data_IF_738423446157
#
_entry.id   IF_738423446157
#
_cell.length_a   1.000
_cell.length_b   1.000
_cell.length_c   1.000
_cell.angle_alpha   90.00
_cell.angle_beta   90.00
_cell.angle_gamma   90.00
#
_symmetry.space_group_name_H-M   'P 1'
#
loop_
_entity.id
_entity.type
_entity.pdbx_description
1 polymer ?
#
# COMPACT_ATOMS: atom_id res chain seq x y z
N UNK A 1 20.85 23.62 7.10
CA UNK A 1 20.08 22.60 7.74
C UNK A 1 21.25 21.38 8.42
N UNK A 2 21.20 21.31 10.15
CA UNK A 2 22.67 20.79 10.72
C UNK A 2 22.71 18.89 10.19
N UNK A 3 23.52 18.35 10.13
CA UNK A 3 23.81 16.98 9.70
C UNK A 3 23.36 15.93 11.01
N UNK A 4 23.18 16.53 12.68
CA UNK A 4 22.22 16.09 13.13
C UNK A 4 20.69 16.16 12.78
N UNK A 5 20.00 16.94 12.09
CA UNK A 5 18.49 16.80 11.65
C UNK A 5 18.79 15.83 10.51
N UNK A 6 19.46 15.98 9.84
CA UNK A 6 19.37 14.54 8.92
C UNK A 6 19.78 13.27 9.25
N UNK A 7 20.51 13.32 10.35
CA UNK A 7 20.96 11.98 10.98
C UNK A 7 19.97 11.74 11.68
N UNK A 8 18.78 12.41 12.51
CA UNK A 8 17.63 12.04 13.11
C UNK A 8 16.35 11.77 11.99
N UNK A 9 16.54 12.52 11.01
CA UNK A 9 15.30 11.89 9.76
C UNK A 9 15.62 10.64 9.40
N UNK A 10 16.56 10.34 9.23
CA UNK A 10 17.54 9.15 8.47
C UNK A 10 17.04 7.98 9.28
N UNK A 11 17.40 8.35 11.03
CA UNK A 11 16.94 7.60 11.82
C UNK A 11 15.28 7.22 12.25
N UNK A 12 14.59 8.30 12.18
CA UNK A 12 13.11 7.61 12.01
C UNK A 12 12.49 6.74 10.86
N UNK A 13 13.18 7.38 9.35
CA UNK A 13 12.49 6.36 8.26
C UNK A 13 12.91 4.93 8.54
N UNK A 14 14.35 4.78 9.30
CA UNK A 14 14.98 3.72 9.32
C UNK A 14 13.98 2.74 10.83
N UNK A 15 13.48 3.48 11.44
CA UNK A 15 12.83 2.76 12.35
C UNK A 15 11.14 2.29 11.67
N UNK A 16 11.06 3.48 10.77
CA UNK A 16 9.77 2.93 10.01
C UNK A 16 9.63 1.95 9.03
N UNK A 17 10.78 1.27 8.61
CA UNK A 17 11.15 0.19 7.64
C UNK A 17 10.92 -0.80 9.27
N UNK A 18 9.78 -1.37 9.07
CA UNK A 18 10.54 -2.78 9.77
C UNK A 18 9.41 -3.38 9.01
N UNK A 19 9.78 -4.09 7.98
CA UNK A 19 9.53 -5.30 7.42
C UNK A 19 10.04 -5.26 5.81
N UNK A 20 10.67 -6.08 5.15
CA UNK A 20 10.70 -6.09 3.81
C UNK A 20 9.54 -7.03 3.19
N UNK A 21 8.74 -6.71 2.47
CA UNK A 21 7.52 -7.32 1.99
C UNK A 21 7.67 -8.06 0.26
N UNK A 22 7.71 -8.73 0.22
CA UNK A 22 7.60 -9.78 -0.90
C UNK A 22 6.75 -10.55 -1.62
N UNK A 23 5.71 -9.72 -2.65
CA UNK A 23 4.98 -10.05 -3.17
C UNK A 23 5.29 -10.66 -5.09
N UNK A 24 4.71 -11.63 -5.07
CA UNK A 24 4.56 -12.22 -6.64
C UNK A 24 3.18 -12.83 -7.22
N UNK A 25 2.88 -12.02 -8.05
CA UNK A 25 1.47 -11.51 -8.72
C UNK A 25 1.99 -12.12 -10.14
N UNK A 26 1.05 -12.80 -10.94
CA UNK A 26 0.60 -12.72 -12.51
C UNK A 26 -0.10 -11.96 -13.23
N UNK A 27 0.01 -10.80 -13.84
CA UNK A 27 -0.63 -9.97 -14.27
C UNK A 27 -0.82 -10.03 -15.80
N UNK A 28 -1.80 -10.22 -16.56
CA UNK A 28 -2.10 -9.63 -17.95
C UNK A 28 -1.02 -9.22 -18.77
N UNK A 29 -0.98 -7.43 -17.78
CA UNK A 29 -0.03 -6.91 -18.66
C UNK A 29 0.30 -5.62 -17.64
N UNK A 30 1.80 -5.61 -17.66
CA UNK A 30 2.48 -4.37 -16.66
C UNK A 30 2.41 -3.15 -17.55
N UNK A 31 1.57 -2.17 -17.13
CA UNK A 31 1.21 -1.07 -17.33
C UNK A 31 2.52 0.12 -16.62
N UNK A 32 2.82 0.88 -17.40
CA UNK A 32 3.66 1.67 -17.73
C UNK A 32 3.13 3.16 -16.58
N UNK A 33 2.33 3.12 -16.26
CA UNK A 33 1.50 4.48 -15.94
C UNK A 33 1.97 5.02 -14.37
N UNK A 34 2.91 6.02 -15.03
CA UNK A 34 2.71 7.24 -13.44
C UNK A 34 2.38 7.07 -12.63
N UNK A 35 2.47 6.63 -11.55
CA UNK A 35 1.81 7.15 -10.23
C UNK A 35 1.20 8.56 -10.09
N UNK A 36 0.28 8.59 -10.30
CA UNK A 36 -0.19 10.28 -9.76
C UNK A 36 -0.90 10.45 -8.65
N UNK A 37 -0.78 10.39 -7.19
CA UNK A 37 -1.32 10.72 -6.26
C UNK A 37 -2.98 10.79 -6.18
N UNK A 38 -3.36 12.02 -6.49
CA UNK A 38 -4.83 12.86 -6.47
C UNK A 38 -5.32 11.97 -7.69
N UNK A 39 -5.06 11.39 -8.35
CA UNK A 39 -5.72 10.94 -9.57
C UNK A 39 -6.29 9.57 -8.90
N UNK A 40 -4.90 8.31 -8.75
CA UNK A 40 -5.20 7.33 -7.59
C UNK A 40 -6.22 7.38 -6.46
N UNK A 41 -5.89 8.56 -5.70
CA UNK A 41 -7.07 9.01 -4.42
C UNK A 41 -8.48 9.11 -4.96
N UNK A 42 -8.65 9.80 -5.90
CA UNK A 42 -9.73 9.85 -6.30
C UNK A 42 -10.33 9.22 -7.02
N UNK A 43 -9.59 8.15 -8.00
CA UNK A 43 -10.15 7.18 -8.43
C UNK A 43 -10.64 5.98 -7.65
N UNK A 44 -10.15 5.46 -6.67
CA UNK A 44 -10.37 4.87 -5.93
C UNK A 44 -11.67 4.97 -4.70
N UNK A 45 -11.35 6.40 -4.16
CA UNK A 45 -12.11 6.88 -3.54
C UNK A 45 -13.93 7.03 -4.27
N UNK A 46 -14.15 7.00 -5.51
CA UNK A 46 -15.14 6.92 -6.38
C UNK A 46 -15.67 5.52 -6.33
N UNK A 47 -14.97 4.58 -5.56
CA UNK A 47 -15.55 3.44 -5.17
C UNK A 47 -16.44 2.97 -4.44
N UNK A 48 -17.79 3.24 -5.06
CA UNK A 48 -19.31 3.07 -4.62
C UNK A 48 -19.81 1.66 -5.40
N UNK A 49 -20.87 1.15 -5.23
CA UNK A 49 -22.13 0.33 -5.51
C UNK A 49 -22.45 0.71 -7.26
N UNK A 50 -23.24 2.24 -7.11
CA UNK A 50 -23.55 2.72 -8.18
C UNK A 50 -21.96 3.00 -8.81
N UNK A 51 -20.89 2.57 -8.54
CA UNK A 51 -19.60 3.07 -9.78
C UNK A 51 -19.31 1.96 -10.32
N UNK A 52 -19.70 0.94 -9.68
CA UNK A 52 -19.57 -0.57 -9.96
C UNK A 52 -20.01 -0.81 -11.14
N UNK A 53 -21.30 -0.39 -11.36
CA UNK A 53 -22.87 -0.58 -12.47
C UNK A 53 -22.61 0.29 -13.45
N UNK A 54 -21.70 1.49 -13.03
CA UNK A 54 -22.13 2.58 -14.26
C UNK A 54 -20.87 2.20 -15.07
N UNK A 55 -20.02 1.46 -14.48
CA UNK A 55 -18.22 1.28 -14.96
C UNK A 55 -18.10 0.26 -15.66
N UNK A 56 -19.66 -1.02 -15.56
CA UNK A 56 -19.79 -2.20 -15.98
C UNK A 56 -18.71 -3.18 -15.78
N UNK A 57 -18.34 -3.17 -13.76
CA UNK A 57 -17.54 -4.22 -13.59
C UNK A 57 -18.12 -5.13 -13.35
N UNK A 58 -17.69 -6.40 -13.74
CA UNK A 58 -17.79 -7.61 -13.60
C UNK A 58 -17.75 -8.19 -12.51
N UNK A 59 -19.42 -8.84 -11.59
CA UNK A 59 -19.98 -9.22 -10.50
C UNK A 59 -18.44 -9.83 -9.51
N UNK A 60 -17.82 -10.66 -10.02
CA UNK A 60 -16.65 -11.38 -9.55
C UNK A 60 -15.33 -10.63 -9.21
N UNK A 61 -15.35 -9.23 -9.51
CA UNK A 61 -14.77 -8.47 -9.17
C UNK A 61 -15.11 -7.32 -8.19
N UNK A 62 -16.41 -6.95 -7.56
CA UNK A 62 -17.13 -6.27 -7.71
C UNK A 62 -16.18 -5.96 -5.77
N UNK A 63 -17.01 -7.03 -5.17
CA UNK A 63 -16.07 -7.52 -3.45
C UNK A 63 -14.63 -6.43 -3.25
N UNK A 64 -14.22 -7.29 -4.33
CA UNK A 64 -12.55 -6.62 -4.56
C UNK A 64 -12.33 -5.46 -4.70
N UNK A 65 -13.10 -4.81 -5.43
CA UNK A 65 -13.26 -2.99 -5.49
C UNK A 65 -13.60 -2.15 -4.39
N UNK A 66 -14.64 -3.04 -3.68
CA UNK A 66 -14.82 -2.23 -2.42
C UNK A 66 -14.06 -2.61 -1.31
N UNK A 67 -12.97 -3.55 -1.31
CA UNK A 67 -12.23 -3.81 -0.53
C UNK A 67 -10.75 -3.05 -0.53
N UNK A 68 -10.44 -2.65 -1.40
CA UNK A 68 -9.54 -1.08 -2.44
C UNK A 68 -10.16 0.03 -1.24
N UNK A 69 -11.51 0.63 -1.62
CA UNK A 69 -12.46 1.76 -0.66
C UNK A 69 -12.30 1.93 0.70
N UNK A 70 -12.40 0.49 1.42
CA UNK A 70 -12.61 -0.20 2.81
C UNK A 70 -10.84 0.33 3.11
N UNK A 71 -9.64 -0.37 2.34
CA UNK A 71 -8.67 -0.05 2.97
C UNK A 71 -8.37 1.23 2.70
N UNK A 72 -8.62 2.15 1.96
CA UNK A 72 -8.41 3.59 1.66
C UNK A 72 -8.85 4.46 3.27
N UNK A 73 -10.21 3.89 3.50
CA UNK A 73 -10.40 4.39 4.62
C UNK A 73 -9.62 4.07 5.93
N UNK A 74 -9.50 2.40 6.36
CA UNK A 74 -8.91 2.24 7.56
C UNK A 74 -7.83 2.72 7.32
N UNK A 75 -6.49 2.61 6.26
CA UNK A 75 -5.41 3.87 6.46
C UNK A 75 -5.54 5.22 6.48
N UNK A 76 -6.54 5.30 6.05
CA UNK A 76 -6.97 7.59 7.10
C UNK A 76 -7.35 7.65 8.13
N UNK A 77 -7.91 6.24 8.86
CA UNK A 77 -8.78 6.49 10.13
C UNK A 77 -7.43 5.90 11.19
N UNK A 78 -6.24 5.37 10.56
CA UNK A 78 -4.91 4.88 11.11
C UNK A 78 -4.36 6.35 11.28
N UNK A 79 -4.59 6.91 10.51
CA UNK A 79 -3.80 8.33 10.58
C UNK A 79 -4.43 9.11 11.45
N UNK A 80 -5.47 9.47 11.21
CA UNK A 80 -6.36 10.36 12.58
C UNK A 80 -5.90 10.02 13.80
N UNK A 81 -5.91 8.45 14.28
CA UNK A 81 -6.11 7.82 15.62
C UNK A 81 -4.71 7.75 15.78
N UNK A 82 -3.18 8.37 15.45
CA UNK A 82 -2.08 8.15 15.36
C UNK A 82 -1.89 9.45 16.42
N UNK A 83 -1.04 9.48 17.92
CA UNK A 83 -0.80 10.73 17.85
C UNK A 83 0.54 11.64 17.60
N UNK A 84 1.34 10.70 16.99
CA UNK A 84 2.18 11.20 15.99
C UNK A 84 2.14 11.90 14.79
N UNK A 85 1.00 11.64 14.22
CA UNK A 85 0.73 11.59 12.69
C UNK A 85 -0.09 13.34 13.12
N UNK A 86 0.45 14.40 12.26
CA UNK A 86 0.12 15.43 12.08
C UNK A 86 -1.47 15.92 11.61
N UNK A 87 -2.15 14.80 10.90
CA UNK A 87 -3.53 14.62 11.11
C UNK A 87 -4.36 14.15 12.07
N UNK A 88 -3.69 13.91 13.24
CA UNK A 88 -4.58 13.17 14.35
C UNK A 88 -5.29 14.16 15.28
N UNK A 89 -6.55 13.36 15.62
CA UNK A 89 -7.95 14.18 16.13
C UNK A 89 -7.84 13.63 17.03
N UNK A 90 -8.54 14.22 18.20
CA UNK A 90 -8.39 13.60 19.28
C UNK A 90 -9.62 13.19 19.61
N UNK A 91 -10.65 14.21 18.92
CA UNK A 91 -12.07 13.80 18.78
C UNK A 91 -12.39 12.00 18.72
N UNK A 92 -12.05 11.59 17.57
CA UNK A 92 -12.12 10.04 17.47
C UNK A 92 -11.90 8.97 18.51
N UNK A 93 -11.21 9.20 19.56
CA UNK A 93 -10.98 8.43 20.94
C UNK A 93 -12.30 7.93 21.27
N UNK A 94 -12.83 9.57 21.46
CA UNK A 94 -14.21 9.29 22.10
C UNK A 94 -15.85 8.53 21.22
N UNK A 95 -15.26 8.27 19.91
CA UNK A 95 -16.39 7.12 19.50
C UNK A 95 -16.06 6.41 19.69
N UNK A 96 -16.00 5.32 20.94
CA UNK A 96 -15.60 3.70 20.90
C UNK A 96 -16.44 2.47 19.80
N UNK A 97 -17.66 3.76 19.28
CA UNK A 97 -18.50 2.52 18.15
C UNK A 97 -17.65 2.48 16.81
N UNK A 98 -17.04 3.32 16.41
CA UNK A 98 -16.65 2.90 14.56
C UNK A 98 -15.25 2.49 14.62
N UNK A 99 -14.63 1.68 15.25
CA UNK A 99 -13.51 0.89 15.37
C UNK A 99 -13.91 -0.89 15.29
N UNK A 100 -15.01 -0.83 15.73
CA UNK A 100 -15.70 -2.28 16.07
C UNK A 100 -16.53 -2.42 14.17
N UNK A 101 -16.92 -1.73 13.38
CA UNK A 101 -17.08 -1.35 12.33
C UNK A 101 -16.07 -1.88 11.01
N UNK A 102 -14.93 -1.10 11.17
CA UNK A 102 -13.87 -1.45 10.20
C UNK A 102 -13.55 -3.08 10.09
N UNK A 103 -13.72 -4.01 11.51
CA UNK A 103 -13.02 -5.09 11.39
C UNK A 103 -14.32 -6.33 11.52
N UNK A 104 -15.69 -5.98 11.28
CA UNK A 104 -16.19 -6.94 10.61
C UNK A 104 -16.74 -7.37 9.36
N UNK A 105 -16.05 -8.58 9.47
CA UNK A 105 -16.34 -8.76 7.60
C UNK A 105 -18.11 -9.12 6.94
N UNK A 106 -19.46 -8.61 8.02
CA UNK A 106 -20.22 -8.85 7.75
C UNK A 106 -21.03 -7.95 7.41
N UNK A 107 -20.20 -6.47 7.60
CA UNK A 107 -21.38 -5.43 7.44
C UNK A 107 -20.93 -4.41 6.04
N UNK A 108 -22.46 -4.34 5.76
CA UNK A 108 -22.68 -3.76 4.72
C UNK A 108 -21.98 -2.72 4.46
N UNK A 109 -21.47 -1.90 3.05
CA UNK A 109 -20.35 -0.92 3.08
C UNK A 109 -21.45 0.47 3.05
N UNK A 110 -22.61 0.68 2.81
CA UNK A 110 -23.54 1.42 2.12
C UNK A 110 -24.04 2.75 3.07
N UNK A 111 -24.25 2.72 4.35
CA UNK A 111 -24.84 3.36 4.87
C UNK A 111 -23.45 4.01 6.38
N UNK A 112 -22.50 4.06 5.86
CA UNK A 112 -21.49 5.00 6.81
C UNK A 112 -21.06 6.03 6.41
N UNK A 113 -21.27 7.54 6.86
CA UNK A 113 -20.93 8.33 6.11
C UNK A 113 -18.97 8.92 5.95
N UNK A 114 -18.70 8.36 4.96
CA UNK A 114 -16.84 8.73 4.69
C UNK A 114 -16.69 9.76 5.28
N UNK A 115 -15.61 9.30 6.08
CA UNK A 115 -14.87 10.17 6.66
C UNK A 115 -13.36 10.75 5.91
N UNK A 116 -12.95 9.98 4.38
CA UNK A 116 -11.94 10.75 3.81
C UNK A 116 -12.21 11.54 3.55
N UNK A 117 -11.76 12.77 3.13
CA UNK A 117 -11.79 14.01 2.57
C UNK A 117 -11.99 13.79 1.02
N UNK A 118 -13.36 14.55 0.60
CA UNK A 118 -13.81 14.69 -0.35
C UNK A 118 -12.78 15.48 -1.88
N UNK A 119 -12.40 14.79 -2.81
CA UNK A 119 -11.70 15.07 -4.23
C UNK A 119 -12.43 15.83 -4.92
N UNK A 120 -13.75 15.59 -4.86
CA UNK A 120 -14.37 16.09 -5.94
C UNK A 120 -14.92 17.90 -5.76
N UNK A 121 -14.65 18.14 -4.34
CA UNK A 121 -15.27 19.94 -4.12
C UNK A 121 -14.03 20.89 -4.39
N UNK A 122 -14.44 21.27 -4.87
CA UNK A 122 -14.01 22.75 -5.43
C UNK A 122 -12.55 23.04 -4.85
N UNK A 123 -11.47 23.55 -5.49
CA UNK A 123 -10.44 23.48 -5.29
C UNK A 123 -9.39 24.85 -4.06
N UNK A 124 -10.79 25.58 -4.09
CA UNK A 124 -10.87 26.46 -2.55
C UNK A 124 -11.33 26.16 -1.52
N UNK A 125 -12.08 24.58 -1.67
CA UNK A 125 -12.74 23.95 -0.08
C UNK A 125 -11.47 23.84 0.71
N UNK A 126 -12.35 24.19 2.01
CA UNK A 126 -10.95 23.81 3.04
C UNK A 126 -10.92 21.86 3.12
N UNK A 127 -12.12 21.15 2.56
CA UNK A 127 -11.90 19.92 2.15
C UNK A 127 -10.54 19.58 1.48
N UNK A 128 -10.29 20.43 0.27
CA UNK A 128 -9.09 20.21 -0.86
C UNK A 128 -7.83 20.85 -0.02
N UNK A 129 -8.03 21.38 0.70
CA UNK A 129 -7.07 21.49 1.74
C UNK A 129 -6.32 20.03 2.17
N UNK A 130 -7.81 19.21 2.83
CA UNK A 130 -7.08 17.99 3.36
C UNK A 130 -6.94 17.42 2.62
N UNK A 131 -7.52 17.10 1.66
CA UNK A 131 -6.79 16.10 0.73
C UNK A 131 -5.49 16.54 0.34
N UNK A 132 -5.02 17.73 0.16
CA UNK A 132 -3.72 18.42 -0.43
C UNK A 132 -2.68 17.88 1.06
N UNK A 133 -3.18 17.87 2.06
CA UNK A 133 -2.53 17.68 3.37
C UNK A 133 -2.24 15.78 3.19
N UNK A 134 -3.16 15.20 3.24
CA UNK A 134 -3.57 13.84 3.09
C UNK A 134 -2.48 13.21 2.24
N UNK A 135 -2.13 13.60 1.07
CA UNK A 135 -1.28 13.35 -0.12
C UNK A 135 0.02 14.03 0.29
N UNK A 136 0.22 14.65 1.05
CA UNK A 136 1.43 14.98 1.53
C UNK A 136 2.00 13.88 2.67
N UNK A 137 1.11 13.46 3.07
CA UNK A 137 1.63 12.00 4.30
C UNK A 137 2.24 10.89 3.67
N UNK A 138 3.84 10.60 3.61
CA UNK A 138 4.47 10.02 3.09
C UNK A 138 4.25 8.27 3.49
N UNK A 139 3.55 8.10 4.67
CA UNK A 139 3.01 6.91 4.80
C UNK A 139 1.44 6.62 3.83
N UNK A 140 0.65 7.68 3.47
CA UNK A 140 -0.34 7.46 3.09
C UNK A 140 -0.12 7.10 1.95
N UNK A 141 1.03 7.87 1.31
CA UNK A 141 1.45 7.58 -0.15
C UNK A 141 1.84 6.22 -0.69
N UNK A 142 2.49 5.93 0.49
CA UNK A 142 3.01 4.47 -0.34
C UNK A 142 1.66 3.13 0.11
N UNK A 143 1.08 3.52 0.69
CA UNK A 143 -0.28 2.68 1.03
C UNK A 143 -1.11 3.28 -0.62
N UNK A 144 -1.51 4.22 -0.89
CA UNK A 144 -2.11 4.87 -1.48
C UNK A 144 -1.16 4.54 -2.94
N UNK A 145 -0.08 4.12 -3.24
CA UNK A 145 0.51 3.56 -4.35
C UNK A 145 0.40 2.29 -4.51
N UNK A 146 0.48 1.24 -3.64
CA UNK A 146 0.07 -0.43 -3.57
C UNK A 146 -1.24 -0.15 -3.85
N UNK A 147 -1.98 0.59 -3.54
CA UNK A 147 -3.87 0.48 -4.03
C UNK A 147 -4.08 0.62 -5.58
N UNK A 148 -3.10 1.90 -5.86
CA UNK A 148 -3.39 2.50 -7.28
C UNK A 148 -2.94 1.12 -7.96
N UNK A 149 -1.97 0.45 -7.54
CA UNK A 149 -1.54 -1.14 -8.64
C UNK A 149 -2.27 -1.97 -8.93
N UNK A 150 -3.15 -2.27 -7.04
CA UNK A 150 -3.61 -3.27 -7.10
C UNK A 150 -5.24 -3.25 -8.23
N UNK A 151 -5.56 -1.92 -8.09
CA UNK A 151 -7.01 -1.08 -9.05
C UNK A 151 -5.95 -1.56 -10.51
N UNK A 152 -5.36 -1.49 -11.13
CA UNK A 152 -4.54 -1.46 -12.41
C UNK A 152 -5.19 -2.75 -12.78
N UNK A 153 -3.86 -3.55 -12.23
CA UNK A 153 -4.43 -5.01 -12.37
C UNK A 153 -5.86 -5.40 -12.03
N UNK A 154 -6.37 -5.05 -11.06
CA UNK A 154 -7.76 -5.07 -11.79
C UNK A 154 -8.63 -4.83 -12.79
N UNK A 155 -8.71 -3.62 -13.44
CA UNK A 155 -9.03 -2.54 -14.27
C UNK A 155 -8.55 -3.80 -15.52
N UNK A 156 -7.44 -3.66 -15.59
CA UNK A 156 -6.97 -5.23 -16.80
C UNK A 156 -7.53 -6.40 -16.83
N UNK A 157 -7.98 -6.94 -15.22
CA UNK A 157 -8.62 -8.23 -15.66
C UNK A 157 -10.48 -8.10 -15.78
N UNK A 158 -10.67 -6.73 -15.41
CA UNK A 158 -12.30 -6.35 -16.18
C UNK A 158 -12.21 -6.18 -17.15
N UNK A 159 -11.36 -5.45 -17.73
CA UNK A 159 -11.35 -5.68 -19.22
C UNK A 159 -11.72 -7.33 -20.36
N UNK A 160 -10.54 -8.00 -19.75
CA UNK A 160 -10.36 -9.44 -19.99
C UNK A 160 -11.91 -10.31 -20.00
N UNK A 161 -12.17 -10.08 -18.40
CA UNK A 161 -13.36 -11.14 -18.52
C UNK A 161 -14.78 -10.66 -19.24
N UNK A 162 -14.53 -9.17 -19.41
CA UNK A 162 -15.77 -8.73 -20.54
C UNK A 162 -15.39 -9.06 -21.75
N UNK A 163 -14.31 -9.00 -21.99
CA UNK A 163 -14.00 -9.96 -23.49
C UNK A 163 -14.49 -10.86 -23.55
N UNK A 164 -14.02 -11.97 -22.34
CA UNK A 164 -14.58 -13.13 -22.68
C UNK A 164 -16.60 -13.46 -22.81
N UNK A 165 -16.68 -13.00 -21.58
CA UNK A 165 -17.94 -13.09 -21.61
C UNK A 165 -19.06 -12.53 -23.24
N UNK A 166 -18.11 -11.83 -23.89
CA UNK A 166 -18.87 -10.92 -24.96
C UNK A 166 -18.47 -12.46 -26.01
N UNK A 167 -17.34 -12.83 -25.84
CA UNK A 167 -16.94 -14.02 -26.98
C UNK A 167 -17.68 -15.44 -27.02
N UNK A 168 -18.47 -15.56 -25.56
CA UNK A 168 -18.55 -16.93 -25.20
C UNK A 168 -20.10 -16.58 -24.50
N UNK A 169 -21.16 -15.87 -24.72
CA UNK A 169 -22.08 -15.91 -23.90
C UNK A 169 -22.81 -16.71 -23.11
N UNK A 170 -22.85 -18.13 -24.21
CA UNK A 170 -23.80 -19.47 -22.60
C UNK A 170 -22.27 -19.78 -22.10
N UNK A 171 -21.31 -19.26 -21.24
CA UNK A 171 -20.87 -20.19 -20.39
C UNK A 171 -21.17 -18.91 -18.83
N UNK A 172 -20.83 -19.89 -17.85
CA UNK A 172 -21.27 -18.94 -16.48
C UNK A 172 -20.30 -18.03 -16.10
N UNK A 173 -20.76 -16.69 -15.62
CA UNK A 173 -19.48 -16.00 -15.10
C UNK A 173 -18.43 -16.34 -14.59
N UNK A 174 -19.14 -17.95 -13.79
CA UNK A 174 -17.78 -18.54 -13.08
C UNK A 174 -16.96 -19.16 -13.58
N UNK A 175 -17.44 -19.56 -14.25
CA UNK A 175 -16.40 -20.42 -15.62
C UNK A 175 -15.76 -19.99 -15.96
N UNK A 176 -16.19 -18.72 -16.78
CA UNK A 176 -15.21 -16.95 -16.93
C UNK A 176 -13.97 -17.05 -15.99
N UNK A 177 -15.03 -16.38 -14.97
CA UNK A 177 -13.78 -15.66 -13.63
C UNK A 177 -12.74 -16.96 -13.17
N UNK A 178 -12.90 -18.15 -13.04
CA UNK A 178 -11.96 -19.25 -13.10
C UNK A 178 -11.28 -19.40 -14.11
N UNK A 179 -11.39 -19.13 -15.42
CA UNK A 179 -10.50 -19.12 -16.68
C UNK A 179 -9.43 -18.19 -16.15
N UNK A 180 -9.53 -16.75 -16.03
CA UNK A 180 -9.15 -15.55 -15.80
C UNK A 180 -8.28 -15.88 -14.59
N UNK A 181 -7.43 -17.04 -14.33
CA UNK A 181 -6.45 -16.78 -12.88
C UNK A 181 -5.45 -15.68 -12.97
N UNK A 182 -5.69 -14.14 -13.74
CA UNK A 182 -4.68 -13.48 -13.27
C UNK A 182 -4.87 -12.41 -11.99
N UNK A 183 -3.79 -11.59 -11.78
CA UNK A 183 -4.38 -10.58 -10.39
C UNK A 183 -4.72 -11.21 -8.87
N UNK A 184 -3.57 -12.31 -9.14
CA UNK A 184 -3.86 -12.47 -7.59
C UNK A 184 -2.67 -12.59 -7.34
N UNK A 185 -2.04 -12.52 -5.57
CA UNK A 185 -0.83 -12.37 -5.03
C UNK A 185 -0.71 -14.23 -4.76
N UNK A 186 -0.09 -14.39 -5.58
CA UNK A 186 0.56 -16.28 -5.75
C UNK A 186 1.48 -16.64 -4.39
N UNK A 187 2.23 -15.64 -4.21
CA UNK A 187 3.23 -16.10 -2.83
C UNK A 187 3.45 -14.67 -2.31
N UNK A 188 3.85 -14.45 -1.17
CA UNK A 188 3.74 -13.59 -0.72
C UNK A 188 5.14 -13.90 0.96
N UNK A 189 5.92 -13.12 0.73
CA UNK A 189 7.02 -13.34 1.74
C UNK A 189 7.46 -12.01 2.62
N UNK A 190 6.98 -11.71 4.10
CA UNK A 190 7.19 -10.70 5.10
C UNK A 190 8.46 -11.17 5.82
N UNK A 191 9.81 -10.41 5.42
CA UNK A 191 10.89 -10.22 6.37
C UNK A 191 10.67 -9.30 7.34
N UNK A 192 10.58 -9.63 9.12
CA UNK A 192 10.69 -8.21 9.83
C UNK A 192 12.25 -8.45 9.79
N UNK A 193 12.44 -6.95 11.06
CA UNK A 193 13.81 -6.50 11.69
C UNK A 193 14.31 -7.38 12.43
N UNK A 194 13.32 -8.50 13.19
CA UNK A 194 13.57 -9.08 14.43
C UNK A 194 13.71 -10.77 13.93
N UNK A 195 13.99 -10.52 12.34
CA UNK A 195 13.76 -12.33 12.32
C UNK A 195 12.88 -12.80 12.03
N UNK A 196 11.39 -12.19 12.09
CA UNK A 196 10.42 -13.12 12.06
C UNK A 196 10.47 -13.74 9.98
N UNK A 197 10.13 -14.70 9.35
CA UNK A 197 10.13 -14.90 8.26
C UNK A 197 8.28 -15.57 8.09
N UNK A 198 7.60 -14.76 7.18
CA UNK A 198 6.29 -15.15 7.38
C UNK A 198 6.15 -15.43 5.71
N UNK A 199 5.57 -16.66 5.10
CA UNK A 199 5.51 -16.90 3.77
C UNK A 199 3.88 -17.60 3.95
N UNK A 200 3.52 -16.84 2.50
CA UNK A 200 2.11 -17.10 2.37
C UNK A 200 1.89 -17.34 1.24
N UNK A 201 0.77 -18.54 0.60
CA UNK A 201 0.88 -18.94 -0.63
C UNK A 201 -0.81 -19.62 -1.21
N UNK A 202 -1.08 -18.16 -2.26
CA UNK A 202 -3.00 -18.67 -2.31
C UNK A 202 -3.13 -19.94 -2.85
N UNK A 203 -3.89 -20.47 -2.45
CA UNK A 203 -4.23 -22.11 -2.88
C UNK A 203 -4.72 -22.02 -4.42
N UNK A 204 -4.65 -21.10 -5.31
CA UNK A 204 -4.93 -21.11 -6.48
C UNK A 204 -3.36 -21.35 -7.48
N UNK A 205 -2.75 -21.24 -6.37
CA UNK A 205 -0.76 -21.65 -7.45
C UNK A 205 -0.88 -23.04 -7.05
N UNK A 206 -1.62 -24.01 -6.47
CA UNK A 206 -1.34 -25.28 -6.14
C UNK A 206 -1.71 -26.15 -7.79
N UNK A 207 -2.75 -25.80 -8.38
CA UNK A 207 -3.19 -25.91 -9.62
C UNK A 207 -2.81 -25.11 -10.86
N UNK A 208 -2.07 -24.22 -10.77
CA UNK A 208 -1.22 -23.28 -11.77
C UNK A 208 -0.62 -24.19 -12.61
N UNK A 209 -0.31 -23.90 -14.07
CA UNK A 209 -0.34 -24.17 -15.08
C UNK A 209 1.36 -23.91 -14.74
N UNK A 210 1.64 -22.69 -14.45
CA UNK A 210 3.42 -22.45 -14.42
C UNK A 210 3.71 -22.11 -12.62
N UNK A 211 2.82 -23.04 -11.95
CA UNK A 211 3.50 -23.23 -10.53
C UNK A 211 4.95 -22.84 -10.41
N UNK A 212 5.38 -23.78 -10.55
CA UNK A 212 7.08 -24.22 -10.34
C UNK A 212 7.84 -23.29 -11.16
N UNK A 213 7.63 -22.32 -12.10
CA UNK A 213 7.81 -21.08 -12.52
C UNK A 213 7.81 -19.86 -11.92
N UNK A 214 6.36 -19.82 -11.01
CA UNK A 214 5.70 -18.45 -10.53
C UNK A 214 6.88 -18.51 -9.27
N UNK A 215 6.86 -19.54 -8.27
CA UNK A 215 7.72 -20.05 -7.42
C UNK A 215 9.46 -20.36 -7.40
N UNK A 216 9.54 -19.91 -8.28
CA UNK A 216 11.00 -20.03 -8.25
C UNK A 216 11.29 -18.50 -8.60
N UNK A 217 10.57 -17.61 -9.61
CA UNK A 217 10.91 -16.49 -9.66
C UNK A 217 10.59 -15.71 -8.39
N UNK A 218 9.30 -15.98 -7.05
CA UNK A 218 9.22 -15.29 -5.80
C UNK A 218 11.03 -15.78 -4.80
N UNK A 219 11.13 -17.49 -5.07
CA UNK A 219 12.55 -17.25 -4.42
C UNK A 219 13.19 -16.50 -4.66
N UNK A 220 13.24 -16.13 -6.00
CA UNK A 220 15.07 -15.29 -6.63
C UNK A 220 14.45 -14.03 -5.87
N UNK A 221 13.06 -13.29 -5.57
CA UNK A 221 12.55 -12.02 -5.85
C UNK A 221 13.37 -11.73 -4.32
N UNK A 222 12.93 -12.86 -3.42
CA UNK A 222 12.96 -13.01 -1.98
C UNK A 222 14.56 -13.21 -2.15
N UNK A 223 15.25 -13.33 -2.36
CA UNK A 223 16.68 -13.83 -1.54
C UNK A 223 17.44 -12.40 -2.49
N UNK A 224 16.73 -11.80 -3.69
CA UNK A 224 17.36 -10.59 -4.38
C UNK A 224 16.90 -9.38 -3.38
N UNK A 225 15.55 -9.63 -3.18
CA UNK A 225 15.34 -8.43 -1.71
C UNK A 225 16.02 -8.34 -0.32
N UNK A 226 16.51 -9.54 -0.43
CA UNK A 226 16.85 -9.55 0.99
C UNK A 226 18.05 -9.10 0.86
N UNK A 227 19.04 -9.27 -0.28
CA UNK A 227 20.24 -9.36 -0.15
C UNK A 227 20.36 -7.29 -0.75
N UNK A 228 19.44 -6.79 -1.24
CA UNK A 228 19.45 -5.64 -1.16
C UNK A 228 19.00 -4.16 0.43
N UNK A 229 18.04 -5.47 0.91
CA UNK A 229 17.16 -4.38 1.86
C UNK A 229 18.79 -4.78 3.09
N UNK A 230 19.40 -5.83 3.08
CA UNK A 230 20.58 -5.91 3.85
C UNK A 230 21.54 -4.75 3.19
N UNK A 231 21.45 -4.46 2.10
CA UNK A 231 22.92 -3.70 1.65
C UNK A 231 22.16 -1.99 2.16
N UNK A 232 21.01 -1.62 1.76
CA UNK A 232 20.44 -0.35 2.41
C UNK A 232 20.68 -0.16 3.45
N UNK A 233 20.44 -0.89 4.50
CA UNK A 233 20.35 -1.03 6.25
C UNK A 233 21.84 -1.29 6.51
N UNK A 234 23.13 -1.69 5.93
CA UNK A 234 24.35 -1.63 5.67
C UNK A 234 24.76 0.08 6.04
N UNK A 235 24.07 0.28 3.90
CA UNK A 235 24.71 1.55 3.90
C UNK A 235 24.53 3.14 4.97
N UNK A 236 22.81 2.58 5.60
CA UNK A 236 22.48 3.41 6.11
C UNK A 236 23.17 3.37 7.70
N UNK A 237 23.28 2.16 8.31
CA UNK A 237 24.31 2.19 9.58
C UNK A 237 26.14 2.64 9.27
N UNK A 238 26.35 2.93 8.01
CA UNK A 238 27.81 3.20 7.66
C UNK A 238 27.44 4.75 7.62
N UNK A 239 26.68 5.77 7.12
CA UNK A 239 26.50 6.88 7.35
C UNK A 239 26.54 7.31 8.73
N UNK A 240 25.74 6.53 9.46
CA UNK A 240 25.35 6.98 10.76
C UNK A 240 26.65 6.70 11.95
N UNK A 241 27.45 5.52 11.55
CA UNK A 241 29.02 5.75 12.13
C UNK A 241 29.61 6.65 11.72
N UNK A 242 29.79 6.75 10.30
CA UNK A 242 30.17 8.02 9.81
C UNK A 242 30.18 9.21 10.24
N UNK A 243 28.79 9.62 11.14
CA UNK A 243 28.65 11.15 11.62
C UNK A 243 29.04 11.21 13.29
N UNK A 244 28.98 9.96 13.21
CA UNK A 244 29.26 9.71 14.81
C UNK A 244 30.90 9.89 14.94
N UNK A 245 31.67 9.35 14.18
CA UNK A 245 33.10 9.24 14.01
C UNK A 245 33.18 10.85 14.04
N UNK A 246 32.99 11.45 13.05
CA UNK A 246 33.08 12.91 13.00
C UNK A 246 32.90 13.96 13.74
N UNK A 247 31.82 13.73 14.60
CA UNK A 247 31.45 14.34 16.15
C UNK A 247 32.50 14.08 17.21
N UNK A 248 32.84 13.23 17.23
CA UNK A 248 34.06 13.01 17.86
C UNK A 248 35.06 13.56 18.25
N UNK A 249 35.58 13.49 16.66
CA UNK A 249 36.89 14.58 16.28
C UNK A 249 36.78 15.80 16.10
N UNK A 250 35.65 16.55 16.34
CA UNK A 250 36.29 18.15 16.49
C UNK A 250 35.75 18.77 18.26
N UNK A 251 35.07 17.40 19.23
CA UNK A 251 35.62 17.52 20.44
C UNK A 251 36.68 17.49 21.31
N UNK A 252 37.52 16.89 20.58
CA UNK A 252 38.65 16.57 20.75
C UNK A 252 40.35 18.00 20.51
N UNK A 253 39.66 18.60 19.42
CA UNK A 253 40.32 20.35 19.56
C UNK A 253 39.84 21.00 19.79
N UNK A 254 38.15 21.29 20.65
CA UNK A 254 38.01 21.91 21.75
C UNK A 254 38.89 21.86 23.37
N UNK A 255 39.56 20.94 23.56
CA UNK A 255 40.07 20.82 24.82
C UNK A 255 41.70 20.94 24.72
N UNK A 256 42.53 21.70 23.91
CA UNK A 256 43.54 21.68 22.88
C UNK A 256 44.04 23.35 23.11
N UNK A 257 42.82 24.55 22.87
CA UNK A 257 43.13 25.63 22.77
C UNK A 257 42.74 26.33 24.12
N UNK A 258 42.93 25.76 25.54
CA UNK A 258 43.33 26.29 27.21
C UNK A 258 44.74 25.85 27.64
N UNK A 259 45.33 25.85 27.05
CA UNK A 259 46.73 25.24 28.40
C UNK A 259 47.83 26.16 27.60
#
# INVERSE_FOLDING_TARGET
MQLNDFVKSLSGVLLDITALEVNTMVVERINGDKFIPWQTYRDIYLIELDYLERNEIHESLRDRYLELRKTLEMDYALLLSNPKSDLYSSAMMSSEGNHQVLTDPQMEVSEQTTQLPDPLKSQASPEMARVKQLLGDGQFLRSLRKLGELKTCMDSRNEKLLAMEAEHPGHSSAAIAQAVKTDMIYAQTVIQLDGDVINRYSEEILDHPYRDVILQIHKESVETGERQWRGLLGFAIDIVQSALARGTNISFLSDRVDN
#
